data_IF_845482801609
#
_entry.id   IF_845482801609
#
_cell.length_a   1.000
_cell.length_b   1.000
_cell.length_c   1.000
_cell.angle_alpha   90.00
_cell.angle_beta   90.00
_cell.angle_gamma   90.00
#
_symmetry.space_group_name_H-M   'P 1'
#
loop_
_entity.id
_entity.type
_entity.pdbx_description
1 polymer ?
#
# COMPACT_ATOMS: atom_id res chain seq x y z
N UNK A 1 -21.59 68.33 -36.19
CA UNK A 1 -21.56 67.06 -36.96
C UNK A 1 -20.28 66.45 -36.66
N UNK A 2 -20.28 66.18 -34.97
CA UNK A 2 -19.26 64.90 -34.59
C UNK A 2 -19.75 63.30 -35.16
N UNK A 3 -18.62 62.96 -35.76
CA UNK A 3 -18.40 61.65 -36.38
C UNK A 3 -18.15 60.90 -35.13
N UNK A 4 -18.74 60.19 -34.31
CA UNK A 4 -18.54 58.99 -32.78
C UNK A 4 -17.92 57.94 -33.65
N UNK A 5 -16.43 57.53 -33.65
CA UNK A 5 -15.78 56.09 -33.94
C UNK A 5 -15.98 55.46 -32.52
N UNK A 6 -16.86 54.01 -33.18
CA UNK A 6 -16.85 53.09 -32.21
C UNK A 6 -16.17 52.07 -32.56
N UNK A 7 -15.29 51.64 -31.34
CA UNK A 7 -13.84 50.82 -31.51
C UNK A 7 -14.36 49.29 -30.86
N UNK A 8 -14.82 48.67 -31.27
CA UNK A 8 -15.05 47.20 -31.38
C UNK A 8 -13.90 46.51 -30.96
N UNK A 9 -13.64 46.04 -29.51
CA UNK A 9 -12.61 45.58 -28.73
C UNK A 9 -13.69 43.65 -28.75
N UNK A 10 -12.55 43.50 -29.54
CA UNK A 10 -12.67 41.93 -30.09
C UNK A 10 -12.08 40.85 -28.53
N UNK A 11 -13.04 40.48 -27.55
CA UNK A 11 -12.31 39.76 -26.77
C UNK A 11 -11.84 38.64 -27.21
N UNK A 12 -10.93 37.70 -27.17
CA UNK A 12 -10.25 36.80 -27.65
C UNK A 12 -10.43 35.93 -26.15
N UNK A 13 -11.35 35.34 -26.29
CA UNK A 13 -11.30 34.03 -25.00
C UNK A 13 -10.26 32.72 -25.50
N UNK A 14 -9.54 33.04 -24.88
CA UNK A 14 -8.60 31.65 -24.96
C UNK A 14 -9.04 30.49 -24.33
N UNK A 15 -9.37 29.42 -25.18
CA UNK A 15 -9.71 28.09 -24.51
C UNK A 15 -8.58 27.61 -23.98
N UNK A 16 -8.25 27.36 -22.53
CA UNK A 16 -7.25 26.83 -22.23
C UNK A 16 -7.71 24.81 -22.95
N UNK A 17 -7.01 24.48 -23.72
CA UNK A 17 -7.68 22.66 -23.81
C UNK A 17 -6.91 22.43 -22.74
N UNK A 18 -7.69 21.53 -22.01
CA UNK A 18 -6.55 20.48 -21.12
C UNK A 18 -5.44 20.07 -22.16
N UNK A 19 -4.35 20.38 -21.37
CA UNK A 19 -3.21 19.29 -21.82
C UNK A 19 -3.33 17.75 -21.74
N UNK A 20 -3.22 16.94 -22.82
CA UNK A 20 -3.74 16.05 -23.28
C UNK A 20 -2.26 15.71 -22.39
N UNK A 21 -2.25 14.98 -21.52
CA UNK A 21 -1.01 14.49 -20.72
C UNK A 21 0.26 13.37 -21.99
N UNK A 22 1.00 13.85 -21.87
CA UNK A 22 1.61 13.30 -23.25
C UNK A 22 1.99 11.57 -22.67
N UNK A 23 1.36 10.65 -23.16
CA UNK A 23 1.88 9.39 -23.01
C UNK A 23 3.76 9.21 -23.20
N UNK A 24 4.31 8.75 -22.23
CA UNK A 24 5.32 8.22 -22.17
C UNK A 24 6.64 7.48 -24.01
N UNK A 25 6.97 8.62 -24.13
CA UNK A 25 7.85 7.83 -25.73
C UNK A 25 8.50 7.26 -25.43
N UNK A 26 8.55 6.11 -26.95
CA UNK A 26 9.59 4.76 -27.05
C UNK A 26 10.48 5.27 -26.43
N UNK A 27 11.59 6.10 -26.88
CA UNK A 27 12.82 6.47 -26.17
C UNK A 27 12.50 6.39 -24.60
N UNK A 28 11.59 7.09 -23.98
CA UNK A 28 11.42 6.94 -22.22
C UNK A 28 11.22 5.59 -21.92
N UNK A 29 10.61 4.82 -22.42
CA UNK A 29 9.46 3.39 -22.11
C UNK A 29 11.29 2.30 -22.67
N UNK A 30 12.18 2.70 -23.43
CA UNK A 30 13.29 1.90 -23.08
C UNK A 30 14.39 1.74 -22.32
N UNK A 31 14.16 2.96 -21.42
CA UNK A 31 15.10 3.42 -20.20
C UNK A 31 14.59 1.91 -19.18
N UNK A 32 13.51 1.15 -19.18
CA UNK A 32 13.29 0.19 -18.99
C UNK A 32 13.87 -0.87 -18.92
N UNK A 33 14.36 -1.41 -17.98
CA UNK A 33 15.44 -2.99 -17.53
C UNK A 33 16.89 -2.54 -18.26
N UNK A 34 17.04 -1.06 -18.39
CA UNK A 34 18.43 -0.64 -18.75
C UNK A 34 19.09 0.50 -17.90
N UNK A 35 18.48 2.15 -17.92
CA UNK A 35 19.06 2.93 -16.64
C UNK A 35 18.13 2.71 -15.75
N UNK A 36 16.76 2.13 -16.05
CA UNK A 36 15.55 1.85 -14.77
C UNK A 36 15.70 0.53 -14.60
N UNK A 37 15.05 0.13 -13.56
CA UNK A 37 14.75 -1.11 -12.91
C UNK A 37 13.51 -1.94 -14.09
N UNK A 38 13.12 -2.41 -14.21
CA UNK A 38 11.88 -3.05 -15.30
C UNK A 38 10.69 -2.67 -14.49
N UNK A 39 10.29 -1.91 -13.57
CA UNK A 39 9.44 -1.61 -13.20
C UNK A 39 9.67 0.25 -12.67
N UNK A 40 10.64 0.46 -12.97
CA UNK A 40 11.02 2.17 -13.04
C UNK A 40 11.58 3.29 -12.33
N UNK A 41 11.98 1.72 -11.34
CA UNK A 41 13.05 2.38 -10.09
C UNK A 41 14.44 2.87 -11.12
N UNK A 42 15.24 3.56 -10.15
CA UNK A 42 16.81 4.08 -10.89
C UNK A 42 17.58 2.83 -10.17
N UNK A 43 18.37 1.99 -11.65
CA UNK A 43 19.02 0.87 -11.15
C UNK A 43 20.10 1.36 -10.78
N UNK A 44 20.63 2.25 -11.10
CA UNK A 44 22.23 2.62 -9.80
C UNK A 44 22.04 3.07 -8.77
N UNK A 45 22.96 3.02 -7.98
CA UNK A 45 23.17 3.70 -6.73
C UNK A 45 23.27 4.99 -6.43
N UNK A 46 22.98 5.21 -5.20
CA UNK A 46 23.46 6.55 -4.79
C UNK A 46 24.25 7.18 -4.73
N UNK A 47 24.98 8.95 -4.48
CA UNK A 47 26.58 8.68 -4.55
C UNK A 47 27.31 9.08 -3.24
N UNK A 48 26.42 8.95 -2.42
CA UNK A 48 27.17 8.18 -1.16
C UNK A 48 27.24 7.04 -0.93
N UNK A 49 26.69 5.83 -1.76
CA UNK A 49 27.18 4.27 -1.57
C UNK A 49 26.20 3.98 -0.50
N UNK A 50 25.14 5.04 -0.22
CA UNK A 50 24.05 3.81 1.03
C UNK A 50 23.18 3.20 0.75
N UNK A 51 23.04 3.32 -0.91
CA UNK A 51 21.89 2.78 -1.82
C UNK A 51 22.51 2.16 -2.75
N UNK A 52 22.47 0.57 -3.16
CA UNK A 52 23.46 0.20 -3.88
C UNK A 52 22.78 0.21 -4.99
N UNK A 53 23.47 -0.11 -6.18
CA UNK A 53 22.46 -0.75 -7.30
C UNK A 53 21.55 -1.58 -7.13
N UNK A 54 20.70 -1.84 -8.02
CA UNK A 54 20.02 -2.57 -7.99
C UNK A 54 20.42 -4.06 -9.57
N UNK A 55 20.33 -5.27 -8.19
CA UNK A 55 21.08 -6.19 -9.19
C UNK A 55 19.81 -7.43 -9.17
N UNK A 56 18.72 -7.25 -9.60
CA UNK A 56 17.93 -7.98 -9.86
C UNK A 56 16.82 -8.51 -8.19
N UNK A 57 17.44 -8.05 -7.23
CA UNK A 57 16.53 -8.56 -6.27
C UNK A 57 16.46 -9.97 -6.07
N UNK A 58 15.97 -10.08 -5.07
CA UNK A 58 15.97 -12.13 -4.78
C UNK A 58 14.77 -12.47 -5.61
N UNK A 59 14.92 -13.28 -6.62
CA UNK A 59 14.01 -13.87 -7.33
C UNK A 59 13.98 -15.32 -7.60
N UNK A 60 14.14 -15.99 -5.85
CA UNK A 60 13.96 -17.82 -5.53
C UNK A 60 14.02 -17.88 -4.38
N UNK A 61 13.76 -19.55 -3.79
CA UNK A 61 13.72 -18.71 -2.52
C UNK A 61 15.45 -18.91 -1.92
N UNK A 62 15.57 -19.04 -0.56
CA UNK A 62 16.98 -18.92 -0.11
C UNK A 62 16.86 -20.27 0.17
N UNK A 63 18.43 -20.43 0.60
CA UNK A 63 18.40 -21.68 1.49
C UNK A 63 18.07 -22.23 2.62
N UNK A 64 17.17 -22.97 3.01
CA UNK A 64 16.23 -23.86 4.48
C UNK A 64 14.87 -23.49 4.16
N UNK A 65 14.60 -22.73 2.85
CA UNK A 65 13.20 -22.36 2.40
C UNK A 65 12.13 -23.24 2.33
N UNK A 66 11.33 -24.11 2.91
CA UNK A 66 10.29 -24.83 2.28
C UNK A 66 8.78 -24.09 2.02
N UNK A 67 7.88 -24.21 1.19
CA UNK A 67 6.59 -24.26 0.93
C UNK A 67 5.78 -24.22 2.37
N UNK A 68 5.49 -23.08 2.58
CA UNK A 68 4.03 -22.81 3.58
C UNK A 68 5.10 -22.63 4.78
N UNK A 69 6.18 -22.33 5.14
CA UNK A 69 6.95 -21.92 6.39
C UNK A 69 7.04 -20.18 6.25
N UNK A 70 7.68 -19.52 7.10
CA UNK A 70 7.74 -18.51 7.36
C UNK A 70 9.13 -18.24 7.10
N UNK A 71 9.23 -17.17 6.19
CA UNK A 71 10.38 -16.90 5.39
C UNK A 71 11.68 -16.86 6.11
N UNK A 72 12.71 -17.41 5.89
CA UNK A 72 14.23 -17.41 6.35
C UNK A 72 14.65 -16.08 6.25
N UNK A 73 15.27 -15.51 6.66
CA UNK A 73 15.92 -13.73 6.66
C UNK A 73 16.92 -14.16 5.72
N UNK A 74 17.30 -13.57 4.38
CA UNK A 74 18.11 -13.81 3.26
C UNK A 74 19.43 -13.27 4.05
N UNK A 75 19.15 -12.11 5.16
CA UNK A 75 20.68 -11.47 5.62
C UNK A 75 20.85 -12.24 7.07
N UNK A 76 20.85 -13.03 7.73
CA UNK A 76 21.05 -13.11 9.27
C UNK A 76 22.38 -12.55 9.31
N UNK A 77 23.43 -12.47 9.13
CA UNK A 77 24.64 -11.76 9.45
C UNK A 77 24.68 -10.23 9.83
N UNK A 78 23.95 -9.67 8.99
CA UNK A 78 23.81 -7.77 8.51
C UNK A 78 23.82 -7.73 10.15
N UNK A 79 24.57 -6.45 10.65
CA UNK A 79 24.50 -5.91 11.69
C UNK A 79 23.66 -4.55 11.69
N UNK A 80 23.29 -3.95 12.46
CA UNK A 80 22.97 -2.76 12.88
C UNK A 80 24.22 -1.65 12.70
N UNK A 81 23.97 -1.02 11.69
CA UNK A 81 24.91 -0.06 11.47
C UNK A 81 25.10 0.82 12.29
N UNK A 82 23.74 1.85 12.63
CA UNK A 82 23.62 2.63 13.96
C UNK A 82 22.05 2.61 13.88
N UNK A 83 22.06 3.50 15.58
CA UNK A 83 20.17 3.24 16.05
C UNK A 83 20.10 4.49 16.34
N UNK A 84 19.16 5.30 15.21
CA UNK A 84 18.53 6.63 15.50
C UNK A 84 17.69 6.30 16.51
N UNK A 85 17.60 7.86 17.28
CA UNK A 85 16.66 7.72 19.16
C UNK A 85 16.36 9.50 18.51
N UNK A 86 15.63 9.92 19.92
CA UNK A 86 14.90 10.88 19.77
C UNK A 86 16.24 11.73 20.31
N UNK A 87 17.26 11.40 20.94
CA UNK A 87 18.45 12.12 21.44
C UNK A 87 19.60 12.17 20.13
N UNK A 88 19.68 11.56 19.16
CA UNK A 88 20.22 11.74 17.53
C UNK A 88 19.42 11.84 16.75
N UNK A 89 18.18 12.26 16.41
CA UNK A 89 17.23 12.52 15.33
C UNK A 89 17.75 13.66 14.80
N UNK A 90 17.85 14.63 14.71
CA UNK A 90 18.16 15.45 14.08
C UNK A 90 19.55 15.69 13.18
N UNK A 91 20.20 14.51 13.27
CA UNK A 91 21.42 14.56 12.52
C UNK A 91 21.07 13.59 11.33
N UNK A 92 19.57 12.78 11.00
CA UNK A 92 19.04 12.37 10.34
C UNK A 92 17.90 13.31 9.78
N UNK A 93 17.62 14.40 9.84
CA UNK A 93 16.21 15.27 10.03
C UNK A 93 15.75 14.80 8.16
N UNK A 94 16.63 15.09 7.26
CA UNK A 94 16.38 15.02 6.08
C UNK A 94 15.88 13.70 5.53
N UNK A 95 16.07 12.22 6.39
CA UNK A 95 15.45 11.84 5.70
C UNK A 95 14.71 10.11 6.58
N UNK A 96 13.78 11.73 7.66
CA UNK A 96 12.84 11.49 8.13
C UNK A 96 11.93 12.33 7.63
N UNK A 97 10.76 11.04 8.24
CA UNK A 97 9.18 12.49 8.01
C UNK A 97 8.68 13.23 9.10
N UNK A 98 7.62 13.77 8.51
CA UNK A 98 7.22 14.42 10.40
C UNK A 98 7.08 13.44 11.13
N UNK A 99 5.65 12.68 10.28
CA UNK A 99 5.55 11.35 11.57
C UNK A 99 6.35 10.28 11.90
N UNK A 100 7.65 10.15 11.64
CA UNK A 100 8.60 9.54 12.34
C UNK A 100 9.38 10.52 13.10
N UNK A 101 9.62 11.86 12.95
CA UNK A 101 10.53 13.09 13.95
C UNK A 101 8.87 12.49 15.04
N UNK A 102 7.49 12.29 14.96
CA UNK A 102 6.75 12.61 16.24
C UNK A 102 6.81 11.32 17.08
N UNK A 103 6.83 10.29 16.38
CA UNK A 103 7.28 9.11 16.86
C UNK A 103 8.09 9.13 18.28
N UNK A 104 9.36 9.50 18.03
CA UNK A 104 10.44 9.75 18.20
C UNK A 104 10.36 10.74 19.65
N UNK A 105 9.25 11.72 19.51
CA UNK A 105 8.96 12.89 20.17
C UNK A 105 7.95 12.45 21.25
N UNK A 106 6.97 11.19 20.58
CA UNK A 106 5.78 11.08 21.77
C UNK A 106 6.59 9.83 22.50
N UNK A 107 7.69 8.61 22.14
CA UNK A 107 7.74 8.32 22.94
C UNK A 107 9.79 7.91 23.14
N UNK A 108 10.17 9.42 23.41
CA UNK A 108 11.60 9.74 23.54
C UNK A 108 12.49 8.51 24.25
N UNK A 109 12.17 7.41 25.01
CA UNK A 109 12.94 6.47 25.86
C UNK A 109 12.80 5.08 25.29
N UNK A 110 11.37 4.69 24.37
CA UNK A 110 11.18 3.43 23.68
C UNK A 110 11.15 3.23 22.64
N UNK A 111 11.16 4.35 21.71
CA UNK A 111 11.03 4.32 20.11
C UNK A 111 12.54 4.87 19.35
N UNK A 112 13.13 3.69 18.57
CA UNK A 112 14.12 3.80 17.97
C UNK A 112 13.87 3.67 16.77
N UNK A 113 15.05 3.73 15.92
CA UNK A 113 14.98 2.45 13.99
C UNK A 113 16.57 2.02 14.04
N UNK A 114 16.42 0.83 14.14
CA UNK A 114 17.62 0.34 13.79
C UNK A 114 17.94 0.26 12.76
N UNK A 115 18.91 0.95 11.84
CA UNK A 115 19.18 1.23 10.62
C UNK A 115 20.26 0.05 10.29
N UNK A 116 19.85 -0.83 9.13
CA UNK A 116 21.31 -2.18 8.39
C UNK A 116 21.38 -1.44 6.98
N UNK A 117 22.49 -2.14 6.25
CA UNK A 117 22.83 -2.10 4.96
C UNK A 117 21.23 -2.42 3.96
N UNK A 118 21.71 -1.09 3.02
CA UNK A 118 20.02 -1.22 2.39
C UNK A 118 20.35 -2.17 1.33
N UNK A 119 19.58 -3.38 1.29
CA UNK A 119 19.41 -4.70 0.39
C UNK A 119 17.97 -4.44 -0.60
N UNK A 120 18.09 -3.92 -1.66
CA UNK A 120 17.13 -3.66 -2.45
C UNK A 120 16.75 -5.06 -3.18
N UNK A 121 16.07 -5.79 -2.37
CA UNK A 121 15.43 -7.34 -2.36
C UNK A 121 14.34 -7.16 -3.45
N UNK A 122 13.56 -6.46 -3.41
CA UNK A 122 12.28 -6.35 -4.53
C UNK A 122 12.64 -7.42 -5.98
N UNK A 123 11.83 -7.99 -5.94
CA UNK A 123 11.33 -8.44 -7.42
C UNK A 123 10.09 -9.43 -7.77
N UNK A 124 10.20 -8.85 -8.91
CA UNK A 124 8.99 -9.58 -10.02
C UNK A 124 9.25 -10.79 -10.61
N UNK A 125 7.83 -11.85 -11.13
CA UNK A 125 7.77 -12.68 -12.08
C UNK A 125 8.53 -12.12 -13.59
N UNK A 126 9.17 -12.61 -14.59
CA UNK A 126 9.25 -11.90 -15.45
C UNK A 126 8.27 -11.48 -16.16
N UNK A 127 6.92 -12.24 -16.66
CA UNK A 127 5.66 -12.06 -17.13
C UNK A 127 5.10 -10.02 -16.79
N UNK A 128 5.70 -10.48 -15.12
CA UNK A 128 5.43 -8.78 -14.55
C UNK A 128 5.63 -7.95 -15.22
N UNK A 129 7.17 -7.84 -15.50
CA UNK A 129 7.95 -7.42 -16.12
C UNK A 129 7.68 -6.79 -17.39
N UNK A 130 7.56 -8.10 -18.17
CA UNK A 130 7.02 -7.95 -19.71
C UNK A 130 5.47 -6.94 -19.82
N UNK A 131 4.86 -7.18 -19.32
CA UNK A 131 3.87 -6.22 -18.27
C UNK A 131 3.76 -4.57 -19.15
N UNK A 132 5.11 -4.67 -17.56
CA UNK A 132 5.05 -2.87 -17.45
C UNK A 132 5.41 -2.66 -18.81
N UNK A 133 6.32 -2.84 -19.39
CA UNK A 133 6.96 -2.19 -20.93
C UNK A 133 6.22 -1.90 -21.48
N UNK A 134 4.88 -2.84 -21.62
CA UNK A 134 3.30 -2.51 -22.56
C UNK A 134 2.82 -1.52 -21.85
N UNK A 135 2.41 -1.25 -20.54
CA UNK A 135 1.80 -0.34 -19.60
C UNK A 135 2.37 0.65 -20.19
N UNK A 136 3.79 1.16 -20.20
CA UNK A 136 3.91 2.38 -20.28
C UNK A 136 4.07 3.38 -21.12
N UNK A 137 3.35 2.14 -22.65
CA UNK A 137 2.99 2.91 -23.69
C UNK A 137 1.59 3.14 -23.98
N UNK A 138 0.79 2.16 -23.11
CA UNK A 138 -0.54 2.56 -23.68
C UNK A 138 -1.10 2.56 -22.03
N UNK A 139 -1.04 2.71 -20.72
CA UNK A 139 -1.54 2.90 -20.05
C UNK A 139 -2.38 4.35 -19.87
N UNK A 140 -3.23 4.59 -19.97
CA UNK A 140 -4.13 6.31 -19.55
C UNK A 140 -4.89 5.90 -18.21
N UNK A 141 -4.94 7.12 -17.65
CA UNK A 141 -5.87 7.55 -16.64
C UNK A 141 -7.26 7.88 -17.48
N UNK A 142 -8.55 7.66 -16.91
CA UNK A 142 -9.52 7.59 -17.27
C UNK A 142 -10.41 7.95 -16.26
N UNK A 143 -11.50 8.42 -16.57
CA UNK A 143 -12.66 9.00 -15.93
C UNK A 143 -11.83 10.13 -14.31
N UNK A 144 -11.46 11.14 -15.47
CA UNK A 144 -11.04 12.06 -14.36
C UNK A 144 -10.09 11.46 -13.28
N UNK A 145 -9.05 10.54 -13.62
CA UNK A 145 -7.85 10.21 -12.92
C UNK A 145 -8.80 9.25 -12.12
N UNK A 146 -9.80 8.78 -12.10
CA UNK A 146 -10.72 7.69 -11.17
C UNK A 146 -10.42 6.50 -11.71
N UNK A 147 -10.17 6.11 -12.49
CA UNK A 147 -9.75 5.05 -13.54
C UNK A 147 -8.48 5.01 -13.92
N UNK A 148 -8.47 3.51 -14.77
CA UNK A 148 -6.80 3.27 -15.34
C UNK A 148 -7.49 2.43 -16.53
N UNK A 149 -6.58 2.61 -18.14
CA UNK A 149 -7.30 2.06 -19.04
C UNK A 149 -5.86 1.44 -19.63
N UNK A 150 -5.82 0.44 -20.74
CA UNK A 150 -4.87 0.05 -21.45
C UNK A 150 -3.75 -0.65 -20.44
N UNK A 151 -3.61 -1.08 -19.30
CA UNK A 151 -2.52 -1.57 -18.60
C UNK A 151 -3.36 -2.62 -18.28
N UNK A 152 -2.56 -3.42 -17.69
CA UNK A 152 -2.83 -5.33 -17.12
C UNK A 152 -1.49 -5.93 -16.25
N UNK A 153 -1.25 -6.66 -15.21
CA UNK A 153 -0.86 -7.62 -14.89
C UNK A 153 0.54 -6.48 -14.12
N UNK A 154 0.68 -5.59 -14.27
CA UNK A 154 1.70 -4.58 -13.47
C UNK A 154 1.23 -3.12 -13.44
N UNK A 155 1.92 -2.65 -12.83
CA UNK A 155 2.14 -0.97 -12.48
C UNK A 155 2.32 -0.29 -14.02
N UNK A 156 0.94 0.50 -14.22
CA UNK A 156 0.23 1.41 -15.52
C UNK A 156 1.66 2.38 -15.81
N UNK A 157 2.04 3.12 -14.75
CA UNK A 157 2.95 3.98 -14.92
C UNK A 157 4.52 4.10 -14.54
N UNK A 158 5.31 2.93 -15.16
CA UNK A 158 6.21 2.93 -14.56
C UNK A 158 7.51 4.16 -14.79
N UNK A 159 6.89 4.86 -15.43
CA UNK A 159 7.77 5.99 -16.17
C UNK A 159 6.85 7.26 -15.14
N UNK A 160 6.56 7.60 -13.75
CA UNK A 160 5.21 8.36 -14.04
C UNK A 160 5.43 10.04 -13.74
N UNK A 161 4.47 10.81 -14.25
CA UNK A 161 4.37 12.30 -14.36
C UNK A 161 3.84 12.80 -13.41
N UNK A 162 2.32 12.00 -12.55
CA UNK A 162 2.29 13.15 -11.40
C UNK A 162 1.82 12.21 -10.08
N UNK A 163 1.90 12.68 -9.52
CA UNK A 163 0.90 11.90 -8.05
C UNK A 163 -0.15 10.73 -8.20
N UNK A 164 -1.16 10.98 -9.03
CA UNK A 164 -2.08 10.26 -9.48
C UNK A 164 -1.63 9.15 -10.46
N UNK A 165 -0.76 9.23 -11.03
CA UNK A 165 0.11 7.81 -11.45
C UNK A 165 0.90 7.19 -10.64
N UNK A 166 1.69 7.76 -9.63
CA UNK A 166 1.90 7.22 -8.69
C UNK A 166 1.15 6.43 -7.67
N UNK A 167 0.08 7.11 -7.50
CA UNK A 167 -0.69 6.35 -6.67
C UNK A 167 -1.10 4.94 -6.94
N UNK A 168 -1.68 5.34 -8.16
CA UNK A 168 -2.28 4.22 -9.17
C UNK A 168 -1.47 3.10 -9.78
N UNK A 169 -0.37 2.97 -9.49
CA UNK A 169 1.20 2.51 -9.54
C UNK A 169 1.30 1.42 -8.12
N UNK A 170 0.90 1.89 -7.19
CA UNK A 170 0.64 1.40 -5.34
C UNK A 170 -0.76 0.85 -5.34
N UNK A 171 -1.97 1.06 -6.36
CA UNK A 171 -2.83 0.42 -5.91
C UNK A 171 -3.15 -0.88 -7.25
N UNK A 172 -2.11 -1.20 -8.21
CA UNK A 172 -2.05 -2.13 -9.18
C UNK A 172 -0.96 -2.25 -9.54
N UNK A 173 -0.05 -2.73 -8.06
CA UNK A 173 1.29 -3.10 -8.40
C UNK A 173 0.96 -4.60 -8.40
N UNK A 174 1.65 -5.45 -8.45
CA UNK A 174 1.70 -6.86 -8.27
C UNK A 174 1.60 -7.54 -6.91
N UNK A 175 0.89 -8.27 -6.64
CA UNK A 175 0.66 -8.87 -5.21
C UNK A 175 0.16 -10.36 -5.29
N UNK A 176 0.63 -11.00 -6.35
CA UNK A 176 -0.05 -12.58 -6.31
C UNK A 176 -1.63 -12.44 -7.38
N UNK A 177 -2.00 -13.89 -7.82
CA UNK A 177 -3.14 -13.89 -8.69
C UNK A 177 -3.93 -14.55 -7.49
N UNK A 178 -4.10 -15.87 -6.92
CA UNK A 178 -4.72 -16.39 -6.15
C UNK A 178 -4.22 -16.54 -4.97
N UNK A 179 -4.74 -15.65 -3.60
CA UNK A 179 -3.62 -15.61 -2.60
C UNK A 179 -5.11 -16.13 -1.41
N UNK A 180 -4.84 -16.43 -0.34
CA UNK A 180 -5.34 -17.27 0.91
C UNK A 180 -4.63 -16.29 2.24
N UNK A 181 -4.85 -15.69 2.75
CA UNK A 181 -3.75 -14.63 4.15
C UNK A 181 -5.03 -15.70 5.54
N UNK A 182 -3.72 -15.66 6.43
CA UNK A 182 -4.37 -15.75 7.60
C UNK A 182 -3.55 -14.92 8.64
N UNK A 183 -4.44 -14.36 9.16
CA UNK A 183 -3.37 -12.85 9.78
C UNK A 183 -3.76 -12.24 11.19
N UNK A 184 -3.32 -11.98 12.26
CA UNK A 184 -4.24 -10.82 13.07
C UNK A 184 -3.92 -9.48 13.04
N UNK A 185 -4.64 -9.28 13.81
CA UNK A 185 -4.31 -7.65 14.38
C UNK A 185 -4.77 -7.50 15.57
N UNK A 186 -4.11 -6.48 16.05
CA UNK A 186 -4.27 -6.24 18.01
C UNK A 186 -4.47 -4.77 17.91
N UNK A 187 -5.24 -4.11 18.79
CA UNK A 187 -5.02 -2.65 19.56
C UNK A 187 -4.33 -2.64 20.47
N UNK A 188 -3.12 -2.70 20.88
CA UNK A 188 -2.74 -2.18 22.24
C UNK A 188 -3.26 -1.12 22.74
N UNK A 189 -3.88 -1.41 24.49
CA UNK A 189 -4.39 0.10 25.30
C UNK A 189 -3.30 0.28 25.81
N UNK A 190 -2.68 1.63 26.17
CA UNK A 190 -1.52 2.39 26.33
C UNK A 190 -0.78 1.69 27.80
N UNK A 191 -1.46 1.09 28.32
CA UNK A 191 -0.80 -0.31 29.33
C UNK A 191 -0.35 -1.49 28.71
N UNK A 192 -0.59 -1.59 27.10
CA UNK A 192 -0.17 -2.77 26.50
C UNK A 192 -1.32 -4.07 26.37
N UNK A 193 -2.43 -3.95 27.33
CA UNK A 193 -3.42 -5.18 26.98
C UNK A 193 -3.83 -4.87 25.48
N UNK A 194 -4.37 -6.30 25.33
CA UNK A 194 -4.44 -5.95 23.68
C UNK A 194 -5.81 -7.23 23.82
N UNK A 195 -6.28 -7.34 22.71
CA UNK A 195 -7.33 -8.93 22.10
C UNK A 195 -7.41 -8.89 20.76
N UNK A 196 -6.39 -10.11 20.61
CA UNK A 196 -6.46 -10.82 19.18
C UNK A 196 -7.51 -10.69 18.63
N UNK A 197 -7.23 -10.76 17.36
CA UNK A 197 -8.35 -10.73 16.36
C UNK A 197 -7.68 -11.40 14.93
N UNK A 198 -8.31 -12.82 14.84
CA UNK A 198 -7.48 -13.34 13.61
C UNK A 198 -9.08 -13.59 12.70
N UNK A 199 -8.06 -13.66 11.52
CA UNK A 199 -8.86 -13.15 9.99
C UNK A 199 -8.15 -14.45 9.46
N UNK A 200 -8.85 -14.79 8.60
CA UNK A 200 -9.11 -15.66 7.54
C UNK A 200 -9.45 -14.57 6.07
N UNK A 201 -8.48 -14.40 5.09
CA UNK A 201 -9.19 -13.70 4.19
C UNK A 201 -8.60 -14.14 2.24
N UNK A 202 -9.51 -14.39 1.55
CA UNK A 202 -9.35 -14.85 0.05
C UNK A 202 -8.94 -13.96 -0.90
N UNK A 203 -8.45 -13.92 -1.67
CA UNK A 203 -8.30 -12.35 -2.37
C UNK A 203 -7.70 -13.09 -4.12
N UNK A 204 -8.64 -12.84 -4.93
CA UNK A 204 -8.19 -13.40 -6.28
C UNK A 204 -8.18 -11.88 -7.04
N UNK A 205 -6.89 -11.37 -7.61
CA UNK A 205 -6.72 -10.15 -8.48
C UNK A 205 -6.48 -10.92 -9.78
N UNK A 206 -7.64 -10.47 -10.27
CA UNK A 206 -8.46 -10.03 -11.66
C UNK A 206 -7.15 -9.31 -12.67
N UNK A 207 -6.99 -8.71 -12.10
CA UNK A 207 -6.05 -7.83 -13.08
C UNK A 207 -5.09 -8.50 -13.36
N UNK A 208 -4.35 -8.70 -12.39
CA UNK A 208 -3.17 -9.41 -12.42
C UNK A 208 -2.60 -10.94 -12.85
N UNK A 209 -3.85 -11.59 -12.95
CA UNK A 209 -3.55 -12.92 -14.42
C UNK A 209 -3.06 -12.67 -15.09
N UNK A 210 -1.89 -13.63 -15.44
CA UNK A 210 -0.90 -14.07 -16.65
C UNK A 210 -1.87 -13.93 -18.19
N UNK A 211 -3.33 -14.54 -17.90
CA UNK A 211 -4.22 -14.49 -19.13
C UNK A 211 -5.02 -13.57 -19.39
N UNK A 212 -5.12 -12.59 -18.49
CA UNK A 212 -6.07 -11.43 -18.99
C UNK A 212 -5.76 -10.62 -20.15
N UNK A 213 -6.89 -10.46 -20.40
CA UNK A 213 -6.60 -9.30 -21.54
C UNK A 213 -7.60 -8.23 -21.39
N UNK A 214 -6.85 -6.61 -21.92
CA UNK A 214 -7.61 -5.64 -21.81
C UNK A 214 -9.41 -5.82 -22.20
N UNK A 215 -9.56 -6.53 -22.99
CA UNK A 215 -10.92 -6.54 -23.27
C UNK A 215 -11.76 -6.98 -22.02
N UNK A 216 -11.28 -7.94 -21.71
CA UNK A 216 -11.64 -8.60 -20.75
C UNK A 216 -12.06 -7.39 -19.53
N UNK A 217 -10.67 -6.91 -19.12
CA UNK A 217 -10.48 -6.05 -17.87
C UNK A 217 -11.51 -4.80 -18.52
N UNK A 218 -11.75 -4.57 -19.32
CA UNK A 218 -12.75 -3.02 -19.72
C UNK A 218 -14.05 -3.96 -19.70
N UNK A 219 -14.35 -4.91 -20.10
CA UNK A 219 -15.75 -5.56 -20.12
C UNK A 219 -16.43 -5.44 -18.23
N UNK A 220 -14.99 -6.26 -17.48
CA UNK A 220 -15.57 -6.47 -16.18
C UNK A 220 -15.37 -5.81 -15.28
N UNK A 221 -14.34 -4.74 -15.53
CA UNK A 221 -14.18 -3.20 -14.82
C UNK A 221 -13.77 -3.98 -13.47
N UNK A 222 -13.34 -5.47 -13.22
CA UNK A 222 -12.95 -6.02 -11.82
C UNK A 222 -11.19 -6.22 -11.92
N UNK A 223 -10.55 -5.47 -10.32
CA UNK A 223 -9.70 -5.20 -9.93
C UNK A 223 -9.64 -6.47 -9.30
N UNK A 224 -9.78 -6.74 -8.24
CA UNK A 224 -9.93 -7.87 -7.44
C UNK A 224 -11.12 -8.25 -6.53
N UNK A 225 -11.44 -9.37 -5.95
CA UNK A 225 -12.52 -9.95 -5.30
C UNK A 225 -11.56 -10.28 -3.83
N UNK A 226 -12.28 -9.89 -2.55
CA UNK A 226 -11.63 -9.74 -1.94
C UNK A 226 -12.69 -10.46 -0.22
N UNK A 227 -12.16 -11.62 0.07
CA UNK A 227 -13.30 -11.80 1.15
C UNK A 227 -12.50 -12.41 2.53
N UNK A 228 -12.94 -11.75 3.77
CA UNK A 228 -12.41 -11.76 5.13
C UNK A 228 -13.47 -12.68 5.79
N UNK A 229 -13.37 -13.11 6.64
CA UNK A 229 -13.82 -14.46 8.02
C UNK A 229 -12.84 -13.91 8.92
N UNK A 230 -13.84 -12.88 10.09
CA UNK A 230 -12.98 -13.35 11.68
C UNK A 230 -13.42 -14.82 11.95
N UNK A 231 -12.07 -14.97 12.53
CA UNK A 231 -11.82 -16.77 12.99
C UNK A 231 -12.19 -16.02 14.38
N UNK A 232 -11.50 -15.01 15.64
CA UNK A 232 -11.33 -15.42 16.86
C UNK A 232 -11.41 -13.69 16.96
N UNK A 233 -12.16 -13.10 17.97
CA UNK A 233 -12.19 -13.96 19.07
C UNK A 233 -13.97 -14.61 18.41
N UNK A 234 -14.12 -15.18 20.03
CA UNK A 234 -15.19 -15.75 19.65
C UNK A 234 -16.81 -15.41 19.65
N UNK A 235 -16.74 -13.65 19.96
CA UNK A 235 -17.75 -13.03 20.14
C UNK A 235 -18.04 -12.39 18.44
N UNK A 236 -16.94 -12.33 17.86
CA UNK A 236 -16.47 -11.75 16.49
C UNK A 236 -16.50 -12.65 15.99
N UNK A 237 -15.84 -13.85 15.96
CA UNK A 237 -16.10 -14.90 14.52
C UNK A 237 -17.38 -15.03 14.08
N UNK A 238 -16.99 -15.87 12.50
CA UNK A 238 -18.22 -15.53 11.41
C UNK A 238 -18.61 -14.33 11.03
N UNK A 239 -17.98 -13.01 11.75
CA UNK A 239 -17.86 -11.37 11.11
C UNK A 239 -17.39 -11.64 9.83
N UNK A 240 -18.01 -11.17 8.50
CA UNK A 240 -17.53 -11.20 7.18
C UNK A 240 -17.41 -10.27 6.35
N UNK A 241 -16.85 -10.14 5.87
CA UNK A 241 -16.46 -8.99 4.41
C UNK A 241 -16.28 -9.23 3.02
N UNK A 242 -16.94 -8.84 1.94
CA UNK A 242 -16.70 -9.77 1.04
C UNK A 242 -16.66 -7.85 -0.01
N UNK A 243 -15.64 -7.84 -0.69
CA UNK A 243 -15.45 -6.67 -1.67
C UNK A 243 -15.27 -7.32 -2.72
N UNK A 244 -15.98 -6.60 -3.74
CA UNK A 244 -15.06 -6.66 -5.48
C UNK A 244 -14.97 -5.25 -5.74
N UNK A 245 -13.74 -4.70 -5.58
CA UNK A 245 -13.37 -3.98 -6.26
C UNK A 245 -12.97 -3.66 -7.70
N UNK A 246 -12.82 -2.33 -8.53
CA UNK A 246 -13.38 -1.83 -9.81
C UNK A 246 -12.28 -1.15 -10.14
N UNK A 247 -11.73 -1.42 -11.44
CA UNK A 247 -10.44 -0.38 -12.04
C UNK A 247 -11.08 1.19 -12.20
N UNK A 248 -12.46 1.06 -12.67
CA UNK A 248 -12.77 2.84 -13.30
C UNK A 248 -14.03 2.75 -11.66
N UNK A 249 -13.56 3.30 -10.85
CA UNK A 249 -15.02 3.51 -10.06
C UNK A 249 -16.00 4.26 -10.34
N UNK A 250 -15.96 5.23 -11.14
CA UNK A 250 -16.78 6.40 -12.07
C UNK A 250 -17.74 5.21 -12.45
N UNK A 251 -17.10 4.82 -13.67
CA UNK A 251 -18.05 3.89 -14.08
C UNK A 251 -18.49 2.70 -13.45
N UNK A 252 -18.19 2.29 -12.44
CA UNK A 252 -18.97 1.05 -11.57
C UNK A 252 -17.86 1.48 -10.27
N UNK A 253 -18.42 2.10 -9.00
CA UNK A 253 -17.97 1.99 -7.69
C UNK A 253 -17.93 0.65 -7.16
N UNK A 254 -16.82 0.63 -6.40
CA UNK A 254 -16.61 -1.02 -5.25
C UNK A 254 -18.04 -1.05 -4.66
N UNK A 255 -18.49 -2.39 -4.50
CA UNK A 255 -19.49 -3.65 -3.93
C UNK A 255 -18.95 -3.95 -2.92
N UNK A 256 -19.36 -4.02 -1.34
CA UNK A 256 -19.70 -4.58 -0.56
C UNK A 256 -20.28 -4.94 0.15
N UNK A 257 -20.37 -6.57 0.27
CA UNK A 257 -21.17 -6.83 1.33
C UNK A 257 -20.85 -7.67 2.99
N UNK A 258 -21.19 -6.93 3.62
CA UNK A 258 -21.53 -7.73 4.93
C UNK A 258 -21.96 -8.86 5.56
N UNK A 259 -21.62 -9.94 6.13
CA UNK A 259 -22.43 -11.09 7.01
C UNK A 259 -22.30 -10.40 8.51
N UNK A 260 -23.18 -10.56 9.09
CA UNK A 260 -23.48 -10.60 10.97
C UNK A 260 -24.09 -11.74 11.35
N UNK A 261 -23.63 -12.23 12.02
CA UNK A 261 -23.67 -13.48 12.98
C UNK A 261 -24.85 -13.13 13.71
N UNK A 262 -25.17 -12.14 14.60
CA UNK A 262 -26.41 -11.93 15.07
C UNK A 262 -27.35 -11.82 14.10
N UNK A 263 -27.25 -11.20 13.16
CA UNK A 263 -28.64 -11.50 12.19
C UNK A 263 -28.84 -12.59 11.45
N UNK A 264 -27.44 -13.41 11.12
CA UNK A 264 -27.61 -14.45 10.48
C UNK A 264 -27.78 -13.71 8.94
N UNK A 265 -27.40 -12.69 8.57
CA UNK A 265 -27.74 -12.12 7.13
C UNK A 265 -26.57 -11.78 6.44
N UNK A 266 -26.38 -11.44 4.88
CA UNK A 266 -26.09 -10.39 4.03
C UNK A 266 -26.23 -9.28 4.10
N UNK A 267 -25.97 -8.13 3.69
CA UNK A 267 -26.49 -7.16 3.63
C UNK A 267 -25.07 -6.66 3.00
N UNK A 268 -26.05 -5.42 1.15
CA UNK A 268 -24.73 -4.62 0.71
C UNK A 268 -23.98 -3.91 1.58
N UNK A 269 -23.21 -2.89 1.63
CA UNK A 269 -22.57 -2.43 2.54
C UNK A 269 -21.90 -1.22 1.58
N UNK A 270 -22.98 -0.08 0.89
CA UNK A 270 -22.60 0.92 -0.06
C UNK A 270 -21.45 2.11 0.79
N UNK A 271 -21.46 2.06 1.73
CA UNK A 271 -20.59 3.12 2.36
C UNK A 271 -19.18 2.35 3.08
N UNK A 272 -18.57 1.02 2.91
CA UNK A 272 -17.55 0.47 2.68
C UNK A 272 -17.10 1.30 1.88
N UNK A 273 -16.44 2.41 1.78
CA UNK A 273 -15.18 2.93 0.89
C UNK A 273 -15.08 4.54 1.79
N UNK A 274 -13.69 4.95 1.66
CA UNK A 274 -13.25 6.38 2.27
C UNK A 274 -13.15 5.75 3.85
N UNK A 275 -13.37 6.73 4.01
CA UNK A 275 -13.24 7.14 5.84
C UNK A 275 -14.35 7.00 6.57
N UNK A 276 -14.66 5.74 5.97
CA UNK A 276 -15.60 4.86 6.93
C UNK A 276 -14.61 3.98 7.98
N UNK A 277 -14.67 3.79 9.22
CA UNK A 277 -13.70 2.86 10.37
C UNK A 277 -13.42 1.69 9.35
N UNK A 278 -12.21 1.03 9.47
CA UNK A 278 -11.66 -0.83 8.74
C UNK A 278 -12.35 -1.53 9.91
N UNK A 279 -12.52 -2.24 9.04
CA UNK A 279 -13.19 -3.81 9.93
C UNK A 279 -12.41 -3.84 11.04
N UNK A 280 -13.10 -4.46 12.41
CA UNK A 280 -12.63 -4.81 13.54
C UNK A 280 -10.98 -3.79 13.77
N UNK A 281 -11.11 -2.39 13.36
CA UNK A 281 -9.97 -1.50 13.86
C UNK A 281 -9.85 -1.03 14.79
N UNK A 282 -11.13 -1.02 15.33
CA UNK A 282 -10.86 -0.32 16.87
C UNK A 282 -11.14 1.43 16.56
N UNK A 283 -11.49 1.66 15.08
CA UNK A 283 -11.29 2.92 14.60
C UNK A 283 -9.93 3.45 14.62
N UNK A 284 -9.00 2.87 14.55
CA UNK A 284 -7.51 3.42 14.34
C UNK A 284 -7.06 3.54 12.96
N UNK A 285 -8.25 2.98 11.95
CA UNK A 285 -7.90 3.27 10.44
C UNK A 285 -9.18 3.21 9.83
N UNK A 286 -9.11 4.09 8.64
CA UNK A 286 -10.03 4.26 7.88
C UNK A 286 -10.14 3.16 6.96
N UNK A 287 -11.18 2.76 6.12
CA UNK A 287 -11.23 1.51 4.87
C UNK A 287 -10.32 1.53 3.88
N UNK A 288 -9.97 3.05 3.39
CA UNK A 288 -9.46 3.26 2.63
C UNK A 288 -7.55 3.32 3.01
N UNK A 289 -7.13 3.17 4.20
CA UNK A 289 -6.26 2.57 4.71
C UNK A 289 -5.81 0.97 4.50
N UNK A 290 -6.58 -0.04 3.75
CA UNK A 290 -6.14 -0.62 3.74
C UNK A 290 -4.93 -1.33 2.49
N UNK A 291 -4.14 -2.16 3.26
CA UNK A 291 -2.44 -1.96 2.01
C UNK A 291 -2.08 -0.41 1.97
N UNK A 292 -1.98 0.39 2.56
CA UNK A 292 -1.67 1.35 3.11
C UNK A 292 -2.23 2.52 2.49
N UNK A 293 -2.81 2.21 1.70
CA UNK A 293 -3.85 2.60 0.39
C UNK A 293 -4.98 2.07 -0.60
N UNK A 294 -6.11 1.55 -0.44
CA UNK A 294 -6.71 1.07 -1.07
C UNK A 294 -7.87 1.67 -1.23
N UNK A 295 -7.94 2.55 -1.93
CA UNK A 295 -9.38 3.84 -1.87
C UNK A 295 -9.55 4.45 -3.24
N UNK A 296 -10.77 4.86 -3.69
CA UNK A 296 -10.74 5.59 -4.77
C UNK A 296 -10.36 7.42 -4.90
N UNK A 297 -9.18 7.72 -5.67
CA UNK A 297 -8.80 8.97 -5.93
C UNK A 297 -9.35 10.16 -6.01
N UNK A 298 -10.75 9.94 -6.03
CA UNK A 298 -11.99 10.98 -6.54
C UNK A 298 -11.78 12.35 -5.42
N UNK A 299 -11.34 12.34 -4.51
CA UNK A 299 -12.00 13.26 -3.26
C UNK A 299 -10.86 14.37 -3.28
N UNK A 300 -9.53 13.52 -3.65
CA UNK A 300 -8.17 14.33 -3.33
C UNK A 300 -7.64 15.09 -4.43
N UNK A 301 -6.96 16.12 -4.54
CA UNK A 301 -5.83 16.62 -5.60
C UNK A 301 -4.54 15.84 -5.08
N UNK A 302 -3.90 15.60 -5.96
CA UNK A 302 -2.67 14.54 -5.94
C UNK A 302 -1.47 15.43 -6.65
N UNK A 303 -0.22 15.72 -6.09
CA UNK A 303 0.54 16.60 -5.67
C UNK A 303 2.11 15.58 -6.11
N UNK A 304 2.43 15.47 -7.04
CA UNK A 304 3.97 14.59 -7.23
C UNK A 304 5.03 15.71 -6.63
N UNK A 305 5.34 15.56 -5.26
CA UNK A 305 6.59 16.03 -4.84
C UNK A 305 7.93 16.05 -5.70
N UNK A 306 8.12 14.70 -5.61
CA UNK A 306 9.61 14.12 -6.29
C UNK A 306 9.66 13.08 -5.81
N UNK A 307 11.05 12.78 -5.89
CA UNK A 307 11.99 11.50 -5.30
C UNK A 307 13.18 12.00 -3.77
N UNK A 308 12.31 11.34 -2.66
CA UNK A 308 13.76 11.86 -1.83
C UNK A 308 13.98 10.21 -1.48
N UNK A 309 15.23 10.13 -0.49
CA UNK A 309 15.84 9.17 0.38
C UNK A 309 15.60 9.21 1.13
N UNK A 310 14.83 8.08 2.13
CA UNK A 310 14.47 7.99 3.34
C UNK A 310 14.76 6.71 3.92
N UNK A 311 14.38 6.68 5.50
CA UNK A 311 15.00 5.58 6.03
C UNK A 311 13.24 5.11 6.31
N UNK A 312 13.07 3.51 5.75
CA UNK A 312 12.07 2.85 5.67
C UNK A 312 12.23 1.26 5.85
N UNK A 313 10.48 0.47 6.50
CA UNK A 313 10.88 -0.67 7.07
C UNK A 313 11.25 -1.48 5.84
N UNK A 314 12.44 -2.42 6.02
CA UNK A 314 12.33 -3.25 4.12
C UNK A 314 13.15 -4.32 5.33
N UNK A 315 13.22 -5.55 4.38
CA UNK A 315 13.59 -7.11 4.95
C UNK A 315 13.24 -7.01 6.24
N UNK A 316 12.08 -7.07 6.58
CA UNK A 316 11.44 -7.46 7.74
C UNK A 316 11.55 -8.47 8.27
N UNK A 317 12.08 -9.63 8.21
CA UNK A 317 12.26 -10.89 7.92
C UNK A 317 12.43 -11.60 9.60
N UNK A 318 12.96 -10.73 10.26
CA UNK A 318 13.09 -11.02 11.81
C UNK A 318 11.31 -10.68 12.74
N UNK A 319 11.06 -9.40 12.04
CA UNK A 319 9.57 -9.62 12.72
C UNK A 319 8.56 -10.31 12.14
N UNK A 320 9.03 -10.82 10.84
CA UNK A 320 7.92 -11.87 10.27
C UNK A 320 8.16 -13.01 10.94
N UNK A 321 9.02 -13.68 11.38
CA UNK A 321 9.83 -15.05 12.06
C UNK A 321 8.94 -15.56 13.47
N UNK A 322 8.37 -17.06 12.95
CA UNK A 322 7.72 -17.71 13.73
C UNK A 322 8.97 -17.83 14.79
N UNK A 323 9.55 -17.45 15.55
CA UNK A 323 10.36 -17.78 16.86
C UNK A 323 10.07 -16.43 17.30
N UNK A 324 8.87 -15.22 16.72
CA UNK A 324 8.85 -14.54 17.93
C UNK A 324 7.14 -14.83 18.24
N UNK A 325 6.59 -14.56 19.63
CA UNK A 325 5.61 -14.34 19.75
C UNK A 325 4.53 -12.93 19.73
N UNK A 326 3.94 -12.62 19.57
CA UNK A 326 2.51 -11.60 19.53
C UNK A 326 3.17 -10.56 21.05
N UNK A 327 2.99 -11.21 22.10
CA UNK A 327 3.74 -10.67 22.90
C UNK A 327 4.81 -9.89 23.51
N UNK A 328 5.84 -10.08 22.36
CA UNK A 328 7.45 -9.74 22.16
C UNK A 328 7.24 -8.71 21.45
N UNK A 329 6.06 -8.72 20.08
CA UNK A 329 5.94 -7.94 19.02
C UNK A 329 5.14 -6.50 19.47
N UNK A 330 4.23 -6.76 20.52
CA UNK A 330 3.15 -5.51 20.58
C UNK A 330 3.69 -5.02 22.03
N UNK A 331 4.38 -3.89 22.15
CA UNK A 331 4.56 -3.12 23.19
C UNK A 331 3.26 -1.61 23.57
N UNK A 332 3.64 -1.29 24.77
CA UNK A 332 2.51 -0.03 24.78
C UNK A 332 3.38 1.19 23.58
N UNK A 333 2.29 1.80 23.07
CA UNK A 333 2.49 2.91 22.20
C UNK A 333 3.03 2.48 20.95
N UNK A 334 3.99 1.34 20.81
CA UNK A 334 4.11 1.04 19.45
C UNK A 334 4.81 -0.18 19.73
N UNK A 335 5.14 -0.80 18.11
CA UNK A 335 5.32 -2.06 18.29
C UNK A 335 7.40 -2.48 19.09
N UNK A 336 7.71 -3.31 19.69
CA UNK A 336 9.01 -3.98 19.90
C UNK A 336 10.12 -3.32 18.42
N UNK A 337 10.89 -2.57 18.76
CA UNK A 337 12.10 -1.58 17.72
C UNK A 337 13.00 -2.79 17.80
N UNK A 338 13.20 -3.92 18.37
CA UNK A 338 14.24 -4.52 18.47
C UNK A 338 14.21 -5.50 17.01
N UNK A 339 13.33 -5.48 16.92
CA UNK A 339 12.63 -6.68 15.84
C UNK A 339 12.60 -6.10 14.50
N UNK A 340 12.25 -4.65 13.99
CA UNK A 340 11.81 -3.83 13.01
C UNK A 340 13.58 -4.08 12.42
N UNK A 341 13.20 -3.95 10.96
CA UNK A 341 14.62 -3.65 10.19
C UNK A 341 13.99 -2.39 9.41
N UNK A 342 15.39 -0.84 9.27
CA UNK A 342 15.24 0.02 8.97
C UNK A 342 16.53 0.10 7.39
N UNK A 343 16.41 0.66 6.33
CA UNK A 343 17.05 0.93 5.40
C UNK A 343 16.68 2.24 4.62
N UNK A 344 17.65 2.35 3.87
CA UNK A 344 17.52 4.01 3.52
C UNK A 344 17.47 3.45 1.85
N UNK A 345 16.38 4.34 1.44
CA UNK A 345 15.78 4.01 0.06
C UNK A 345 15.24 4.47 -0.41
N UNK A 346 14.93 4.78 -2.03
CA UNK A 346 14.50 5.89 -2.53
C UNK A 346 12.92 5.98 -2.93
N UNK A 347 12.22 6.79 -2.23
CA UNK A 347 11.14 7.08 -2.30
C UNK A 347 10.36 8.10 -3.63
N UNK A 348 9.16 7.89 -4.11
CA UNK A 348 8.31 8.86 -4.96
C UNK A 348 7.84 9.54 -3.19
N UNK A 349 7.42 11.16 -2.86
CA UNK A 349 6.58 11.45 -2.54
C UNK A 349 5.10 12.12 -2.84
N UNK A 350 4.55 11.88 -2.38
CA UNK A 350 3.24 12.32 -3.04
C UNK A 350 2.03 12.75 -2.15
N UNK A 351 1.91 14.10 -2.14
CA UNK A 351 1.00 14.64 -1.44
C UNK A 351 -0.63 14.74 -2.37
N UNK A 352 -1.43 14.22 -1.17
CA UNK A 352 -3.43 14.03 -1.84
C UNK A 352 -3.79 15.23 -0.10
N UNK A 353 -4.24 16.34 -0.87
CA UNK A 353 -5.08 17.67 -0.65
C UNK A 353 -6.63 17.33 -1.00
N UNK A 354 -7.51 17.12 0.25
CA UNK A 354 -8.73 16.93 0.01
C UNK A 354 -9.49 18.17 -0.70
N UNK A 355 -10.14 17.81 -2.06
CA UNK A 355 -11.31 18.78 -2.60
C UNK A 355 -11.81 19.55 -1.79
N UNK A 356 -11.93 20.85 -2.42
CA UNK A 356 -13.13 21.44 -1.74
C UNK A 356 -14.76 20.75 -2.01
N UNK A 357 -15.02 21.18 -1.00
CA UNK A 357 -16.58 20.23 -0.50
C UNK A 357 -16.67 18.69 -0.59
N UNK A 358 -15.65 17.90 -0.65
CA UNK A 358 -15.19 16.97 -0.38
C UNK A 358 -15.28 16.66 1.43
N UNK A 359 -15.09 15.02 1.71
CA UNK A 359 -15.73 15.09 3.24
C UNK A 359 -14.60 13.69 3.45
N UNK A 360 -13.65 14.10 4.58
CA UNK A 360 -12.56 12.88 4.66
C UNK A 360 -12.34 13.07 6.27
N UNK A 361 -12.18 12.54 7.09
CA UNK A 361 -11.06 12.37 8.39
C UNK A 361 -9.40 12.83 8.39
N UNK A 362 -8.89 12.53 6.92
CA UNK A 362 -7.98 13.34 6.74
C UNK A 362 -7.70 14.23 5.92
N UNK A 363 -7.72 15.95 6.06
CA UNK A 363 -7.45 17.08 5.21
C UNK A 363 -6.30 16.87 4.22
N UNK A 364 -5.32 16.13 4.61
CA UNK A 364 -3.76 16.09 3.89
C UNK A 364 -3.23 14.64 4.24
N UNK A 365 -2.62 13.62 3.09
CA UNK A 365 -2.12 12.70 3.21
C UNK A 365 -0.85 12.67 2.41
N UNK A 366 0.58 12.40 3.00
CA UNK A 366 1.63 12.31 2.38
C UNK A 366 1.89 11.30 2.25
N UNK A 367 2.26 10.07 0.75
CA UNK A 367 2.71 8.79 0.62
C UNK A 367 3.97 9.04 0.49
N UNK A 368 4.94 7.92 0.88
CA UNK A 368 6.31 7.72 1.10
C UNK A 368 6.37 6.18 -0.16
N UNK A 369 6.57 6.13 -1.32
CA UNK A 369 6.03 5.00 -2.09
C UNK A 369 7.53 4.44 -2.30
N UNK A 370 8.18 3.46 -2.13
CA UNK A 370 9.20 2.69 -2.23
C UNK A 370 9.11 2.91 -4.10
N UNK A 371 9.98 3.02 -4.70
CA UNK A 371 10.75 2.84 -5.99
C UNK A 371 11.03 1.00 -6.27
N UNK A 372 11.25 0.22 -6.20
CA UNK A 372 11.47 -0.91 -6.32
C UNK A 372 10.57 -1.49 -6.10
N UNK A 373 9.57 -1.32 -5.38
CA UNK A 373 8.35 -2.19 -5.00
C UNK A 373 6.67 -1.38 -5.36
N UNK A 374 6.93 -0.26 -5.37
CA UNK A 374 5.42 0.85 -5.52
C UNK A 374 4.52 0.57 -4.53
N UNK A 375 5.15 -0.16 -3.21
CA UNK A 375 4.53 -0.17 -2.04
C UNK A 375 4.90 1.32 -1.50
N UNK A 376 3.67 1.66 -0.84
CA UNK A 376 3.14 2.76 0.49
C UNK A 376 4.16 1.89 1.54
N UNK A 377 5.21 2.66 2.05
CA UNK A 377 5.68 2.37 3.15
C UNK A 377 5.69 3.32 4.15
N UNK A 378 5.66 4.31 3.97
CA UNK A 378 5.17 4.94 5.10
C UNK A 378 3.74 6.33 4.83
N UNK A 379 2.78 6.62 5.92
CA UNK A 379 1.89 8.02 4.86
C UNK A 379 1.93 8.33 6.45
N UNK A 380 2.34 9.94 6.47
CA UNK A 380 1.48 11.33 7.41
C UNK A 380 0.15 11.85 6.83
N UNK A 381 -0.38 11.49 7.77
CA UNK A 381 -2.02 11.95 8.01
C UNK A 381 -2.54 13.24 8.76
N UNK A 382 -2.86 13.94 7.96
CA UNK A 382 -3.38 15.33 9.16
C UNK A 382 -4.71 15.96 8.72
N UNK A 383 -5.58 15.45 9.85
CA UNK A 383 -6.87 16.45 10.53
C UNK A 383 -7.16 17.60 9.29
N UNK A 384 -8.72 18.09 9.77
CA UNK A 384 -8.80 18.96 9.05
C UNK A 384 -8.42 20.26 9.54
N UNK A 385 -7.71 20.10 11.18
CA UNK A 385 -7.31 21.63 11.35
C UNK A 385 -5.38 21.40 10.91
N UNK A 386 -5.27 20.68 10.07
CA UNK A 386 -4.09 20.68 9.61
C UNK A 386 -2.68 19.98 10.61
N UNK A 387 -3.05 19.12 11.65
CA UNK A 387 -2.58 18.52 13.04
C UNK A 387 -2.67 17.43 12.09
N UNK A 388 -0.87 16.83 12.59
CA UNK A 388 -0.26 15.65 12.17
C UNK A 388 -1.42 14.55 13.43
N UNK A 389 -2.11 14.16 12.64
CA UNK A 389 -3.14 12.95 13.24
C UNK A 389 -2.92 11.50 13.20
N UNK A 390 -2.59 10.90 12.22
CA UNK A 390 -2.11 9.48 12.26
C UNK A 390 -0.82 9.58 11.21
N UNK A 391 -0.01 8.15 11.66
CA UNK A 391 1.23 7.94 10.82
C UNK A 391 1.31 6.28 10.63
N UNK A 392 0.63 5.61 9.51
CA UNK A 392 1.11 4.61 8.82
C UNK A 392 2.13 4.14 8.69
N UNK A 393 2.87 2.94 8.62
CA UNK A 393 4.00 2.05 8.30
C UNK A 393 3.59 0.73 7.59
N UNK A 394 4.48 0.30 7.20
CA UNK A 394 4.81 -0.90 6.15
C UNK A 394 5.77 -1.44 6.49
N UNK A 395 5.69 -2.81 7.48
CA UNK A 395 6.51 -3.63 7.58
C UNK A 395 6.89 -4.69 6.36
N UNK A 396 7.67 -4.47 5.57
CA UNK A 396 7.06 -5.30 4.54
C UNK A 396 8.62 -6.35 3.94
N UNK A 397 8.52 -7.69 3.47
CA UNK A 397 10.07 -8.61 2.69
C UNK A 397 9.15 -8.70 1.65
N UNK A 398 10.19 -9.36 0.76
CA UNK A 398 9.96 -10.17 -0.16
C UNK A 398 9.18 -11.70 -0.06
N UNK A 399 8.90 -11.90 -0.74
CA UNK A 399 7.76 -13.24 -1.10
C UNK A 399 8.65 -13.48 -1.89
N UNK A 400 9.77 -14.11 -1.70
CA UNK A 400 10.44 -14.50 -2.83
C UNK A 400 10.04 -16.08 -3.59
N UNK A 401 9.27 -17.18 -2.91
CA UNK A 401 8.93 -18.26 -3.65
C UNK A 401 8.00 -17.78 -5.07
N UNK A 402 7.72 -16.08 -4.88
CA UNK A 402 6.25 -16.09 -5.92
C UNK A 402 6.79 -14.72 -6.41
N UNK A 403 7.80 -14.09 -6.17
CA UNK A 403 8.93 -12.64 -6.90
C UNK A 403 7.73 -11.70 -6.20
N UNK A 404 7.57 -11.33 -5.04
CA UNK A 404 6.78 -10.33 -4.67
C UNK A 404 6.73 -9.61 -3.66
N UNK A 405 7.27 -8.27 -3.32
CA UNK A 405 7.30 -7.22 -2.33
C UNK A 405 5.91 -6.97 -1.61
N UNK A 406 5.42 -7.16 -0.76
CA UNK A 406 4.74 -6.75 0.31
C UNK A 406 4.23 -6.92 1.85
N UNK A 407 3.67 -5.64 1.94
CA UNK A 407 4.06 -5.51 3.68
C UNK A 407 3.30 -7.23 4.49
N UNK A 408 4.06 -7.44 5.63
CA UNK A 408 3.90 -8.61 6.68
C UNK A 408 3.35 -8.10 7.45
N UNK A 409 3.29 -6.73 8.06
CA UNK A 409 2.62 -6.21 9.46
C UNK A 409 2.69 -4.24 8.98
N UNK A 410 1.44 -3.92 9.47
CA UNK A 410 1.01 -2.05 8.96
C UNK A 410 0.63 -2.10 10.54
N UNK A 411 1.35 -0.79 10.38
CA UNK A 411 1.04 -0.02 12.03
C UNK A 411 0.49 1.22 11.53
N UNK A 412 -0.62 1.66 11.86
CA UNK A 412 -1.63 2.75 12.33
C UNK A 412 -1.51 2.98 13.60
N UNK A 413 -0.41 4.36 13.93
CA UNK A 413 -0.44 5.06 15.18
C UNK A 413 -1.43 6.12 14.99
N UNK A 414 -2.22 6.57 15.80
CA UNK A 414 -3.23 7.54 16.22
C UNK A 414 -2.11 8.11 17.74
N UNK A 415 -2.41 9.45 17.27
CA UNK A 415 -0.95 10.42 17.86
C UNK A 415 -1.83 11.45 18.88
N UNK A 416 -3.22 10.95 18.49
CA UNK A 416 -4.04 11.91 19.93
C UNK A 416 -4.26 11.17 21.02
N UNK A 417 -4.73 9.61 20.08
CA UNK A 417 -5.13 8.85 21.52
C UNK A 417 -4.01 7.97 22.39
N UNK A 418 -2.59 8.09 21.47
CA UNK A 418 -1.68 7.10 21.11
C UNK A 418 -1.56 6.11 21.64
N UNK A 419 -2.47 5.19 21.10
CA UNK A 419 -2.91 3.63 20.65
C UNK A 419 -2.30 3.86 19.16
N UNK A 420 -2.11 2.20 18.86
CA UNK A 420 -1.99 1.94 17.57
C UNK A 420 -2.53 0.66 16.82
N UNK A 421 -2.98 0.38 15.73
CA UNK A 421 -2.87 -0.71 15.39
C UNK A 421 -1.81 -1.42 14.60
N UNK A 422 -2.10 -3.01 15.06
CA UNK A 422 -0.89 -3.72 14.20
C UNK A 422 -1.78 -4.36 13.37
N UNK A 423 -1.67 -4.37 12.39
CA UNK A 423 -2.47 -4.80 11.12
C UNK A 423 -1.49 -6.25 10.28
N UNK A 424 -2.09 -7.74 10.32
CA UNK A 424 -1.04 -8.55 9.33
C UNK A 424 0.01 -9.31 10.36
N UNK A 425 0.04 -8.96 11.35
CA UNK A 425 0.38 -10.20 12.30
C UNK A 425 0.03 -11.45 12.05
N UNK A 426 1.25 -12.42 11.59
CA UNK A 426 1.43 -13.89 11.23
C UNK A 426 2.42 -14.54 11.77
N UNK A 427 2.89 -13.90 12.94
CA UNK A 427 4.34 -15.25 13.45
C UNK A 427 3.72 -16.46 14.52
N UNK A 428 2.64 -16.30 14.69
CA UNK A 428 1.69 -17.91 15.22
C UNK A 428 0.99 -18.51 15.00
N UNK A 429 0.99 -17.99 13.01
CA UNK A 429 -0.16 -18.32 12.21
C UNK A 429 0.67 -19.07 10.94
N UNK A 430 0.13 -19.73 10.18
CA UNK A 430 0.60 -19.97 8.94
C UNK A 430 0.11 -19.56 7.92
N UNK A 431 1.84 -19.25 7.15
CA UNK A 431 1.81 -18.47 6.02
C UNK A 431 1.13 -18.39 5.13
N UNK A 432 0.91 -17.36 4.34
CA UNK A 432 0.58 -17.16 2.94
C UNK A 432 0.04 -18.16 1.90
N UNK A 433 -0.71 -18.42 1.42
CA UNK A 433 -0.82 -19.78 0.14
C UNK A 433 -1.13 -18.43 -0.92
N UNK A 434 -0.15 -18.46 -1.99
CA UNK A 434 0.00 -17.69 -2.56
C UNK A 434 -0.36 -18.42 -4.03
N UNK A 435 -0.52 -19.75 -3.78
CA UNK A 435 -1.48 -21.10 -5.15
C UNK A 435 -2.61 -21.38 -4.48
N UNK A 436 -3.19 -20.94 -4.09
CA UNK A 436 -4.64 -20.77 -3.85
C UNK A 436 -5.25 -20.84 -5.36
N UNK A 437 -6.43 -22.06 -5.54
CA UNK A 437 -7.31 -21.97 -6.58
C UNK A 437 -8.54 -21.74 -6.48
N UNK A 438 -8.68 -20.02 -6.65
CA UNK A 438 -10.16 -19.22 -6.05
C UNK A 438 -10.95 -19.39 -7.84
N UNK A 439 -11.95 -19.26 -7.49
CA UNK A 439 -13.07 -18.67 -8.36
C UNK A 439 -13.71 -17.86 -8.23
N UNK A 440 -14.40 -17.03 -9.01
CA UNK A 440 -15.34 -16.04 -8.83
C UNK A 440 -16.54 -16.71 -7.98
N UNK A 441 -16.96 -18.11 -7.79
CA UNK A 441 -18.24 -18.84 -7.13
C UNK A 441 -17.58 -18.62 -5.59
N UNK A 442 -16.43 -18.52 -5.21
CA UNK A 442 -15.74 -18.17 -3.52
C UNK A 442 -16.19 -16.65 -3.29
N UNK A 443 -16.70 -15.88 -4.45
CA UNK A 443 -16.65 -14.17 -4.03
C UNK A 443 -18.13 -13.60 -4.14
N UNK A 444 -19.43 -14.63 -4.02
CA UNK A 444 -20.66 -14.11 -4.26
C UNK A 444 -20.97 -14.18 -2.64
N UNK A 445 -22.32 -13.28 -2.39
CA UNK A 445 -23.27 -13.26 -0.94
C UNK A 445 -23.64 -14.68 -0.40
N UNK A 446 -23.61 -15.54 -1.54
CA UNK A 446 -24.24 -16.69 -0.73
C UNK A 446 -23.15 -17.39 -0.71
N UNK A 447 -22.00 -18.02 -1.04
CA UNK A 447 -20.16 -18.06 -0.42
C UNK A 447 -20.29 -17.15 0.56
N UNK A 448 -20.85 -15.35 1.02
CA UNK A 448 -19.89 -14.98 1.99
C UNK A 448 -20.53 -15.90 3.51
N UNK A 449 -21.74 -15.73 2.87
CA UNK A 449 -22.99 -16.55 3.90
C UNK A 449 -22.39 -18.16 4.36
N UNK A 450 -22.35 -18.68 3.98
CA UNK A 450 -21.40 -19.97 4.15
C UNK A 450 -20.20 -20.06 5.01
N UNK A 451 -19.34 -19.13 4.76
CA UNK A 451 -18.33 -18.84 5.33
C UNK A 451 -18.68 -18.04 6.65
N UNK A 452 -20.00 -17.28 7.25
CA UNK A 452 -19.74 -16.58 8.60
C UNK A 452 -20.64 -17.27 9.28
N UNK A 453 -21.35 -18.18 8.51
CA UNK A 453 -21.89 -19.66 9.21
C UNK A 453 -20.78 -20.60 10.14
N UNK A 454 -21.07 -21.11 11.58
CA UNK A 454 -20.17 -21.59 12.20
C UNK A 454 -20.78 -23.50 12.20
#
# INVERSE_FOLDING_TARGET
MKKLTILSAAVIMAFSAPAAMAKVSEAEAAKLGNELTPIGAVKAGNADGSIPAWDNGITSPVAGYEKGMHHPDPFPSDKILFTITNANKAQYAEFLTPGQNKLFELYPDTYKMNVYETRRTASLPQYVYDATKANALNAELVSNGNGVSGASISVPFPIPSTGLEVIWNHILRYRGVDVETYRSQASPTKGGAYTLIETAEEIRFEYSRPEITLDKLAETNTLFFFKQVVRQPARLAGTALLVKETMDQEALPRQAWTYNTGQRRVRKAPNVAFDTPGTVSDGLRTTDDFDMFNGSPVRYNWELVGKKELYIPYNDYKLHSDSLEYDQILTPGHINPEFARWEKHRVWEVKATLKDGMRHIYKTRVFYIDEDSWQVSLTDMYDNRDELYRVGTAHSINYYEVPTHWSTLEIFHDLQSRRYLAMGLDNEGRMYDFDAKLSEANFTPDALRRAGIR
#
